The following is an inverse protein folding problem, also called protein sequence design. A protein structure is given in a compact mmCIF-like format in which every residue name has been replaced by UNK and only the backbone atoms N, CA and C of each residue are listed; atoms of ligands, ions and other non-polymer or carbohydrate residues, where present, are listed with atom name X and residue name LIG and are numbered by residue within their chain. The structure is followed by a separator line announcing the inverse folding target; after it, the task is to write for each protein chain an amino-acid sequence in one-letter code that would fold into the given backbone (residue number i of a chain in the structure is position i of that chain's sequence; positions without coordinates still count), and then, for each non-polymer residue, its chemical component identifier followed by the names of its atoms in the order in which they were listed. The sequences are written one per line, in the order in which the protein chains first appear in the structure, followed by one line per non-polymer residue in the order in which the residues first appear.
data_IF_771864499595
#
_entry.id   IF_771864499595
#
_cell.length_a   1.000
_cell.length_b   1.000
_cell.length_c   1.000
_cell.angle_alpha   90.00
_cell.angle_beta   90.00
_cell.angle_gamma   90.00
#
_symmetry.space_group_name_H-M   'P 1'
#
loop_
_entity.id
_entity.type
_entity.pdbx_description
1 polymer ?
#
# COMPACT_ATOMS: atom_id res chain seq x y z
N UNK A 1 -7.94 11.06 -14.49
CA UNK A 1 -7.11 10.34 -13.26
C UNK A 1 -7.89 9.10 -12.59
N UNK A 2 -7.49 8.21 -12.66
CA UNK A 2 -7.99 6.75 -12.31
C UNK A 2 -8.01 6.76 -10.27
N UNK A 3 -8.42 6.77 -9.56
CA UNK A 3 -9.00 6.59 -8.11
C UNK A 3 -9.22 5.44 -7.13
N UNK A 4 -8.39 5.40 -6.64
CA UNK A 4 -8.40 4.39 -5.24
C UNK A 4 -9.14 4.95 -4.43
N UNK A 5 -10.38 4.64 -3.57
CA UNK A 5 -11.27 4.80 -2.66
C UNK A 5 -11.04 4.83 -1.57
N UNK A 6 -10.85 5.58 -0.31
CA UNK A 6 -10.55 5.10 1.09
C UNK A 6 -11.06 4.38 1.41
N UNK A 7 -12.57 4.24 1.26
CA UNK A 7 -13.54 2.77 1.60
C UNK A 7 -12.78 1.61 0.96
N UNK A 8 -12.33 1.69 -0.11
CA UNK A 8 -11.65 0.23 -0.82
C UNK A 8 -9.91 0.16 0.01
N UNK A 9 -9.47 1.13 0.33
CA UNK A 9 -8.48 0.35 1.18
C UNK A 9 -8.91 0.21 2.88
N UNK A 10 -9.87 0.65 3.72
CA UNK A 10 -10.29 0.17 4.66
C UNK A 10 -10.94 -1.44 4.77
N UNK A 11 -11.83 -1.55 3.14
CA UNK A 11 -12.56 -3.00 3.19
C UNK A 11 -10.90 -3.63 2.75
N UNK A 12 -10.18 -3.98 2.62
CA UNK A 12 -8.87 -4.33 1.49
C UNK A 12 -7.98 -4.86 3.15
N UNK A 13 -7.75 -3.70 3.96
CA UNK A 13 -6.87 -3.84 4.67
C UNK A 13 -7.17 -4.12 6.59
N UNK A 14 -8.69 -4.49 6.11
CA UNK A 14 -9.52 -4.70 7.55
C UNK A 14 -9.36 -3.15 8.63
N UNK A 15 -9.37 -2.03 8.56
CA UNK A 15 -8.70 -1.15 9.20
C UNK A 15 -10.04 -0.08 9.38
N UNK A 16 -9.70 0.78 10.29
CA UNK A 16 -10.38 2.47 10.10
C UNK A 16 -9.60 3.02 10.87
N UNK A 17 -10.76 4.31 10.87
CA UNK A 17 -9.08 5.33 11.23
C UNK A 17 -8.66 5.28 12.40
N UNK A 18 -9.10 4.51 13.33
CA UNK A 18 -8.66 4.21 14.98
C UNK A 18 -8.14 3.17 15.14
N UNK A 19 -8.19 2.14 14.07
CA UNK A 19 -7.31 0.96 13.92
C UNK A 19 -5.95 0.91 14.10
N UNK A 20 -4.98 0.21 15.12
CA UNK A 20 -3.27 0.42 15.02
C UNK A 20 -2.93 0.23 13.90
N UNK A 21 -3.23 -0.22 12.72
CA UNK A 21 -2.66 -0.66 11.26
C UNK A 21 -2.51 0.42 10.77
N UNK A 22 -3.94 1.43 10.73
CA UNK A 22 -4.22 2.24 10.28
C UNK A 22 -3.13 3.77 10.75
N UNK A 23 -3.50 3.78 11.61
CA UNK A 23 -2.35 4.61 12.28
C UNK A 23 -1.32 4.72 12.29
N UNK A 24 -0.63 3.41 13.02
CA UNK A 24 0.84 3.34 12.41
C UNK A 24 1.30 3.58 10.85
N UNK A 25 0.47 3.53 10.07
CA UNK A 25 0.32 3.22 8.40
C UNK A 25 0.29 4.89 7.63
N UNK A 26 -0.15 5.36 8.32
CA UNK A 26 -0.64 7.20 8.24
C UNK A 26 0.59 7.81 8.93
N UNK A 27 0.98 7.56 10.00
CA UNK A 27 2.61 7.85 10.18
C UNK A 27 3.75 7.25 9.44
N UNK A 28 4.10 6.09 9.21
CA UNK A 28 4.78 5.50 7.89
C UNK A 28 4.92 6.39 6.88
N UNK A 29 3.51 6.81 5.93
CA UNK A 29 3.21 7.69 4.57
C UNK A 29 3.68 9.31 5.48
N UNK A 30 3.76 10.01 6.46
CA UNK A 30 3.41 11.25 7.06
C UNK A 30 4.98 11.45 7.24
N UNK A 31 5.62 10.44 8.18
CA UNK A 31 7.10 10.52 7.75
C UNK A 31 7.99 10.45 6.82
N UNK A 32 7.23 10.19 5.40
CA UNK A 32 8.47 9.87 4.31
C UNK A 32 8.94 9.07 4.23
N UNK A 33 8.39 7.53 4.77
CA UNK A 33 9.18 6.38 4.48
C UNK A 33 8.62 5.60 3.20
N UNK A 34 7.80 5.83 2.56
CA UNK A 34 7.18 5.16 1.32
C UNK A 34 8.51 5.94 0.41
N UNK A 35 9.58 5.22 0.15
CA UNK A 35 10.82 5.91 -0.71
C UNK A 35 10.64 5.98 -2.34
N UNK A 36 10.41 4.74 -2.18
CA UNK A 36 9.91 4.64 -3.94
C UNK A 36 8.39 3.99 -4.15
N UNK A 37 7.39 4.63 -5.18
CA UNK A 37 6.54 4.04 -5.22
C UNK A 37 6.18 3.79 -6.98
N UNK A 38 6.11 2.95 -7.68
CA UNK A 38 6.13 3.04 -9.04
C UNK A 38 4.89 2.03 -9.56
N UNK A 39 4.62 2.44 -10.94
CA UNK A 39 3.71 1.11 -11.61
C UNK A 39 4.05 0.96 -12.54
N UNK A 40 3.88 -0.24 -13.24
CA UNK A 40 3.82 -1.18 -14.32
C UNK A 40 2.59 -1.13 -15.17
N UNK A 41 1.89 -0.49 -16.01
CA UNK A 41 1.37 -1.04 -16.52
C UNK A 41 1.00 -2.41 -17.45
N UNK A 42 0.17 -3.00 -16.80
CA UNK A 42 -0.17 -4.33 -18.41
C UNK A 42 -1.27 -4.27 -18.80
N UNK A 43 -1.16 -5.60 -19.90
CA UNK A 43 -2.72 -5.20 -20.36
C UNK A 43 -3.65 -5.70 -19.58
N UNK A 44 -4.52 -5.54 -20.31
CA UNK A 44 -6.16 -5.73 -19.47
C UNK A 44 -6.65 -4.71 -17.95
N UNK A 45 -5.98 -3.73 -18.31
CA UNK A 45 -6.50 -2.49 -17.31
C UNK A 45 -5.61 -3.07 -15.62
N UNK A 46 -4.71 -3.66 -15.75
CA UNK A 46 -4.36 -4.65 -14.61
C UNK A 46 -2.97 -3.63 -14.29
N UNK A 47 -2.70 -3.03 -13.35
CA UNK A 47 -1.76 -2.09 -12.72
C UNK A 47 -0.80 -2.80 -11.39
N UNK A 48 0.30 -2.93 -12.10
CA UNK A 48 1.07 -3.95 -10.92
C UNK A 48 2.05 -2.46 -10.14
N UNK A 49 1.89 -2.97 -9.33
CA UNK A 49 2.53 -1.65 -8.02
C UNK A 49 4.22 -2.35 -7.58
N UNK A 50 4.92 -1.42 -7.46
CA UNK A 50 5.92 -1.68 -6.77
C UNK A 50 6.42 -0.82 -5.60
N UNK A 51 6.72 -0.79 -4.43
CA UNK A 51 7.48 0.26 -3.98
C UNK A 51 8.26 -0.22 -2.85
N UNK A 52 9.11 0.48 -2.49
CA UNK A 52 9.75 0.13 -0.90
C UNK A 52 9.34 1.21 -0.13
N UNK A 53 9.98 0.93 1.32
CA UNK A 53 8.89 1.25 2.50
C UNK A 53 10.29 1.16 3.43
N UNK A 54 10.80 2.11 4.50
CA UNK A 54 11.92 2.22 5.53
C UNK A 54 11.51 1.58 6.37
N UNK A 55 12.29 0.39 7.32
CA UNK A 55 11.98 -0.28 8.37
C UNK A 55 12.35 0.96 9.73
N UNK A 56 11.10 1.44 10.12
CA UNK A 56 11.51 2.42 11.08
C UNK A 56 12.19 1.46 12.69
N UNK A 57 12.49 0.44 12.64
CA UNK A 57 13.05 -0.12 13.73
C UNK A 57 14.73 -0.69 13.13
N UNK A 58 14.62 -0.86 12.11
CA UNK A 58 15.63 -1.11 11.51
C UNK A 58 16.34 -0.53 10.14
N UNK A 59 16.52 0.63 10.48
CA UNK A 59 16.62 1.72 9.47
C UNK A 59 17.92 1.78 8.30
N UNK A 60 18.83 0.51 8.81
CA UNK A 60 20.15 0.39 8.10
C UNK A 60 20.01 -1.02 7.07
N UNK A 61 18.77 -1.82 7.99
CA UNK A 61 18.50 -2.99 7.03
C UNK A 61 17.41 -2.71 5.44
N UNK A 62 17.59 -3.37 4.59
CA UNK A 62 16.83 -3.01 3.20
C UNK A 62 15.03 -2.86 3.82
N UNK A 63 14.87 -1.41 2.82
CA UNK A 63 13.98 -1.24 3.10
C UNK A 63 12.59 -2.55 2.90
N UNK A 64 11.55 -2.74 3.31
CA UNK A 64 10.83 -3.77 3.00
C UNK A 64 9.71 -3.47 1.21
N UNK A 65 9.94 -4.23 0.58
CA UNK A 65 9.03 -4.30 -0.24
C UNK A 65 7.92 -4.46 -0.54
N UNK A 66 7.04 -3.49 -0.80
CA UNK A 66 5.51 -4.13 -1.48
C UNK A 66 5.35 -4.33 -2.89
N UNK A 67 4.57 -4.84 -3.02
CA UNK A 67 4.60 -5.81 -4.26
C UNK A 67 2.58 -5.82 -4.80
N UNK A 68 2.17 -5.02 -5.26
CA UNK A 68 0.71 -5.41 -5.56
C UNK A 68 0.31 -5.10 -7.01
N UNK A 69 -1.57 -5.38 -6.84
CA UNK A 69 -1.54 -5.36 -8.13
C UNK A 69 -3.17 -4.98 -8.14
N UNK A 70 -3.35 -3.64 -8.85
CA UNK A 70 -5.03 -3.05 -9.04
C UNK A 70 -5.21 -3.43 -10.09
N UNK A 71 -6.79 -3.10 -10.45
CA UNK A 71 -7.82 -3.73 -11.89
C UNK A 71 -8.49 -2.59 -11.79
N UNK A 72 -7.90 -1.72 -12.95
CA UNK A 72 -8.62 -0.19 -13.18
C UNK A 72 -9.70 -0.23 -14.29
N UNK A 73 -10.96 -0.10 -13.62
CA UNK A 73 -12.11 -0.53 -14.58
C UNK A 73 -13.00 1.20 -14.44
N UNK A 74 -13.02 1.34 -15.48
CA UNK A 74 -14.46 2.72 -15.27
C UNK A 74 -13.47 4.04 -14.83
N UNK A 75 -12.37 4.26 -15.21
CA UNK A 75 -11.55 5.10 -14.01
C UNK A 75 -11.67 4.69 -12.16
N UNK A 76 -12.48 4.00 -12.08
CA UNK A 76 -11.98 3.51 -10.76
C UNK A 76 -10.75 2.38 -10.46
N UNK A 77 -9.97 2.54 -9.33
CA UNK A 77 -9.14 1.47 -9.20
C UNK A 77 -9.66 0.79 -7.94
N UNK A 78 -9.10 -0.31 -8.17
CA UNK A 78 -10.25 -2.05 -7.65
C UNK A 78 -8.54 -2.72 -7.20
N UNK A 79 -8.45 -3.19 -5.82
CA UNK A 79 -7.43 -3.81 -5.19
C UNK A 79 -7.50 -5.56 -5.00
N UNK A 80 -6.99 -5.79 -5.82
CA UNK A 80 -6.57 -7.13 -6.33
C UNK A 80 -5.62 -8.12 -5.13
N UNK A 81 -4.19 -7.37 -4.59
CA UNK A 81 -3.65 -7.97 -3.77
C UNK A 81 -2.57 -7.14 -3.47
N UNK A 82 -1.74 -7.56 -2.15
CA UNK A 82 -0.76 -6.56 -1.91
C UNK A 82 0.05 -7.29 -0.78
N UNK A 83 1.23 -7.60 -1.45
CA UNK A 83 1.92 -8.24 -0.13
C UNK A 83 3.45 -7.40 0.21
N UNK A 84 4.23 -7.95 1.56
CA UNK A 84 4.42 -6.71 1.93
C UNK A 84 5.51 -7.97 2.18
N UNK A 85 6.98 -7.68 2.19
CA UNK A 85 8.47 -8.73 2.68
C UNK A 85 8.20 -8.18 4.51
N UNK A 86 7.66 -7.29 5.08
CA UNK A 86 7.56 -8.06 6.55
C UNK A 86 7.19 -8.90 7.45
N UNK A 87 7.25 -9.03 8.13
CA UNK A 87 7.06 -10.04 9.11
C UNK A 87 5.31 -10.34 9.02
N UNK A 88 4.63 -9.66 9.10
CA UNK A 88 2.94 -9.30 8.96
C UNK A 88 2.48 -9.56 7.62
N UNK A 89 3.46 -9.10 6.29
CA UNK A 89 2.83 -8.68 5.06
C UNK A 89 2.00 -9.95 4.90
N UNK A 90 1.93 -11.21 4.88
CA UNK A 90 1.01 -11.90 4.27
C UNK A 90 -0.48 -11.69 5.20
N UNK A 91 -0.17 -11.28 6.31
CA UNK A 91 -1.86 -10.29 6.52
C UNK A 91 -2.49 -9.63 5.93
N UNK A 92 -1.87 -9.13 4.88
CA UNK A 92 -2.93 -7.93 4.00
C UNK A 92 -2.93 -6.49 4.27
N UNK A 93 -2.93 -6.54 6.04
CA UNK A 93 -3.23 -5.65 7.29
C UNK A 93 -2.52 -4.75 7.68
N UNK A 94 -0.98 -5.12 7.43
CA UNK A 94 0.72 -4.59 7.72
C UNK A 94 0.02 -2.74 7.74
N UNK A 95 1.03 -2.24 8.08
CA UNK A 95 1.23 -0.74 8.42
C UNK A 95 1.89 -0.20 7.52
N UNK A 96 2.77 -1.25 6.70
CA UNK A 96 3.15 -0.88 5.34
C UNK A 96 2.49 -0.91 4.39
N UNK A 97 1.68 -1.60 4.08
CA UNK A 97 0.45 -1.62 3.02
C UNK A 97 -0.15 -0.84 3.17
N UNK A 98 -0.33 -0.35 4.20
CA UNK A 98 -1.61 0.72 4.31
C UNK A 98 -1.03 1.84 3.89
N UNK A 99 0.21 1.95 4.13
CA UNK A 99 0.97 3.18 4.17
C UNK A 99 1.11 3.51 2.56
N UNK A 100 1.59 2.11 1.87
CA UNK A 100 1.45 2.83 0.36
C UNK A 100 -0.13 2.46 -0.54
N UNK A 101 -0.87 1.91 0.20
CA UNK A 101 -2.16 1.98 -0.19
C UNK A 101 -2.76 3.82 -0.25
N UNK A 102 -2.76 4.46 0.92
CA UNK A 102 -2.60 5.91 1.16
C UNK A 102 -2.12 6.32 0.15
N UNK A 103 -0.87 6.48 0.37
CA UNK A 103 -0.15 6.95 -1.06
C UNK A 103 -0.62 6.82 -2.48
N UNK A 104 -1.09 5.82 -2.69
CA UNK A 104 -1.92 5.66 -3.94
C UNK A 104 -3.04 6.44 -4.03
N UNK A 105 -4.07 6.88 -3.23
CA UNK A 105 -5.02 7.45 -2.86
C UNK A 105 -5.18 8.82 -2.48
N UNK A 106 -3.91 9.06 -2.07
CA UNK A 106 -3.52 10.44 -2.51
C UNK A 106 -2.69 11.45 -3.82
#
# INVERSE_FOLDING_TARGET
MSVLSLSDVFKYAHCTPDTRNFVEGEQVLLAKHVILCGKIEKDDGIIAIKSLVIQSSHIREMPHEITGELHCENKKLHIIQFICTSKAGASESCKHIVAVLLHLNR
#
